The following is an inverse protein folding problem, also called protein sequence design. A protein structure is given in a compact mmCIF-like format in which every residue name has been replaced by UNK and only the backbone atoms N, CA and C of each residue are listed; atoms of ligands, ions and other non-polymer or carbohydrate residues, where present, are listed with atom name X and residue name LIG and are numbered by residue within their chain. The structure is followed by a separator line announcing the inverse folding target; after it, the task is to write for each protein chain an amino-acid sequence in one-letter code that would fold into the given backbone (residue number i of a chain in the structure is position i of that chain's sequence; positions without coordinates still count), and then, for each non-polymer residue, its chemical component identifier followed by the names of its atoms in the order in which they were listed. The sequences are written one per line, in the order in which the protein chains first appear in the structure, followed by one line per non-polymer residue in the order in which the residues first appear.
data_IF_189895786368
#
_entry.id   IF_189895786368
#
_cell.length_a   1.000
_cell.length_b   1.000
_cell.length_c   1.000
_cell.angle_alpha   90.00
_cell.angle_beta   90.00
_cell.angle_gamma   90.00
#
_symmetry.space_group_name_H-M   'P 1'
#
loop_
_entity.id
_entity.type
_entity.pdbx_description
1 polymer ?
#
# COMPACT_ATOMS: atom_id res chain seq x y z
N UNK A 1 -1.85 28.38 7.65
CA UNK A 1 -2.61 27.17 6.67
C UNK A 1 -3.20 26.50 7.80
N UNK A 2 -4.80 26.32 7.64
CA UNK A 2 -5.25 25.32 8.70
C UNK A 2 -5.15 24.14 8.33
N UNK A 3 -5.09 23.29 9.69
CA UNK A 3 -5.16 21.78 9.29
C UNK A 3 -6.19 20.83 9.28
N UNK A 4 -6.16 20.49 7.97
CA UNK A 4 -7.41 19.42 7.90
C UNK A 4 -7.36 18.26 7.98
N UNK A 5 -8.87 17.92 8.92
CA UNK A 5 -8.93 16.66 9.17
C UNK A 5 -8.73 15.21 8.74
N UNK A 6 -8.11 14.38 9.11
CA UNK A 6 -7.59 13.16 8.46
C UNK A 6 -9.11 12.44 7.90
N UNK A 7 -9.06 11.37 6.58
CA UNK A 7 -10.06 10.73 5.91
C UNK A 7 -9.95 9.62 6.19
N UNK A 8 -11.00 9.07 6.40
CA UNK A 8 -11.71 7.40 5.96
C UNK A 8 -12.67 7.30 5.30
N UNK A 9 -12.28 7.12 3.97
CA UNK A 9 -13.59 6.76 3.25
C UNK A 9 -13.51 4.61 2.92
N UNK A 10 -13.06 4.34 3.64
CA UNK A 10 -13.34 2.94 3.56
C UNK A 10 -12.23 1.95 2.85
N UNK A 11 -10.96 2.72 2.38
CA UNK A 11 -10.07 2.39 1.77
C UNK A 11 -9.51 0.84 2.35
N UNK A 12 -9.13 0.90 3.37
CA UNK A 12 -8.40 -0.13 4.51
C UNK A 12 -9.28 -1.30 3.95
N UNK A 13 -10.55 -1.43 4.70
CA UNK A 13 -11.69 -2.05 4.22
C UNK A 13 -11.50 -2.82 2.66
N UNK A 14 -11.69 -2.28 2.36
CA UNK A 14 -11.94 -2.72 0.67
C UNK A 14 -10.40 -3.53 0.52
N UNK A 15 -9.24 -2.63 0.73
CA UNK A 15 -7.65 -3.84 0.66
C UNK A 15 -7.93 -4.67 1.03
N UNK A 16 -8.15 -5.46 2.59
CA UNK A 16 -8.49 -6.66 3.35
C UNK A 16 -9.04 -8.01 1.85
N UNK A 17 -9.89 -7.61 1.32
CA UNK A 17 -10.42 -8.67 0.55
C UNK A 17 -9.91 -7.88 -1.61
N UNK A 18 -9.67 -7.20 -1.46
CA UNK A 18 -9.25 -7.01 -2.87
C UNK A 18 -7.66 -7.83 -3.33
N UNK A 19 -6.65 -6.97 -2.43
CA UNK A 19 -5.72 -7.51 -2.81
C UNK A 19 -4.96 -8.00 -4.26
N UNK A 20 -5.48 -6.97 -5.48
CA UNK A 20 -4.90 -6.91 -7.17
C UNK A 20 -3.65 -6.44 -6.85
N UNK A 21 -3.35 -5.98 -6.47
CA UNK A 21 -1.65 -5.12 -6.35
C UNK A 21 -0.80 -6.52 -6.16
N UNK A 22 -1.27 -7.05 -5.11
CA UNK A 22 -0.35 -8.37 -4.58
C UNK A 22 -0.42 -9.04 -5.55
N UNK A 23 -1.35 -9.83 -6.57
CA UNK A 23 -1.27 -10.85 -7.46
C UNK A 23 -0.65 -9.90 -8.33
N UNK A 24 -0.40 -9.15 -8.90
CA UNK A 24 -0.18 -8.51 -9.97
C UNK A 24 1.53 -8.31 -9.91
N UNK A 25 2.13 -7.85 -8.65
CA UNK A 25 3.35 -7.67 -8.70
C UNK A 25 4.21 -8.87 -8.73
N UNK A 26 5.20 -8.52 -9.69
CA UNK A 26 6.64 -9.93 -10.36
C UNK A 26 7.02 -10.18 -9.41
N UNK A 27 7.77 -9.61 -8.24
CA UNK A 27 8.77 -9.85 -7.34
C UNK A 27 8.14 -10.04 -5.82
N UNK A 28 6.65 -10.39 -6.01
CA UNK A 28 5.43 -10.49 -4.78
C UNK A 28 6.07 -9.90 -3.16
N UNK A 29 6.42 -8.56 -3.65
CA UNK A 29 7.02 -7.63 -2.43
C UNK A 29 5.72 -6.85 -1.73
N UNK A 30 4.37 -7.44 -2.19
CA UNK A 30 3.40 -6.67 -1.59
C UNK A 30 2.65 -8.03 -1.09
N UNK A 31 2.19 -7.52 0.41
CA UNK A 31 1.47 -8.70 1.28
C UNK A 31 0.48 -9.16 0.77
N UNK A 32 0.18 -10.45 0.63
CA UNK A 32 -0.89 -11.11 0.11
C UNK A 32 -2.20 -10.94 0.41
N UNK A 33 -3.03 -11.01 -0.30
CA UNK A 33 -4.76 -10.85 -0.16
C UNK A 33 -4.68 -11.95 1.35
N UNK A 34 -5.67 -11.24 2.38
CA UNK A 34 -5.69 -12.04 3.34
C UNK A 34 -4.85 -12.45 4.40
N UNK A 35 -3.47 -11.83 4.17
CA UNK A 35 -2.67 -11.12 5.60
C UNK A 35 -3.11 -9.62 5.96
N UNK A 36 -3.28 -9.93 7.37
CA UNK A 36 -3.27 -8.70 8.17
C UNK A 36 -2.53 -7.34 8.68
N UNK A 37 -2.23 -6.63 8.31
CA UNK A 37 -1.96 -5.41 8.96
C UNK A 37 -1.25 -5.69 10.23
N UNK A 38 -0.06 -5.16 10.16
CA UNK A 38 0.94 -5.24 11.38
C UNK A 38 1.56 -4.38 11.73
N UNK A 39 2.53 -4.57 12.82
CA UNK A 39 3.18 -3.23 13.46
C UNK A 39 5.21 -3.49 12.54
N UNK A 40 5.49 -4.72 12.06
CA UNK A 40 6.51 -5.32 11.78
C UNK A 40 7.01 -4.49 10.43
N UNK A 41 8.80 -4.90 10.32
CA UNK A 41 9.35 -4.40 8.91
C UNK A 41 8.81 -5.92 8.23
N UNK A 42 8.61 -5.85 6.63
CA UNK A 42 8.95 -7.13 5.90
C UNK A 42 9.99 -7.34 4.95
N UNK A 43 11.30 -6.56 5.63
CA UNK A 43 12.40 -6.84 5.07
C UNK A 43 13.41 -7.19 5.68
N UNK A 44 13.06 -7.86 6.88
CA UNK A 44 13.90 -8.61 7.94
C UNK A 44 14.90 -7.94 8.42
N UNK A 45 14.49 -7.14 8.30
CA UNK A 45 15.89 -5.65 8.83
C UNK A 45 15.76 -5.61 10.23
N UNK A 46 16.83 -5.66 10.91
CA UNK A 46 16.93 -5.02 12.44
C UNK A 46 17.04 -3.41 12.50
N UNK A 47 16.39 -2.90 13.04
CA UNK A 47 15.91 -1.30 13.76
C UNK A 47 17.55 -0.87 14.14
N UNK A 48 18.31 -2.03 14.88
CA UNK A 48 19.12 -1.38 15.93
C UNK A 48 20.78 -1.64 15.00
N UNK A 49 20.58 -2.15 13.41
CA UNK A 49 21.87 -2.34 12.74
C UNK A 49 21.87 -1.74 11.69
N UNK A 50 20.78 -0.35 11.64
CA UNK A 50 20.77 0.70 10.78
C UNK A 50 22.10 1.83 10.55
N UNK A 51 22.54 1.34 9.15
CA UNK A 51 24.01 2.20 8.49
C UNK A 51 23.84 3.51 9.12
N UNK A 52 22.31 4.14 9.09
CA UNK A 52 22.62 5.66 9.64
C UNK A 52 23.16 5.61 10.80
N UNK A 53 22.63 4.39 12.34
CA UNK A 53 22.96 4.55 13.50
C UNK A 53 24.45 3.83 13.55
N UNK A 54 25.39 3.69 12.56
CA UNK A 54 26.72 3.00 12.41
C UNK A 54 27.04 1.58 12.29
N UNK A 55 25.32 0.79 12.15
CA UNK A 55 25.54 -0.60 12.13
C UNK A 55 25.23 -0.95 10.22
N UNK A 56 25.21 -1.67 9.99
CA UNK A 56 25.51 -2.84 8.60
C UNK A 56 24.62 -2.69 8.00
N UNK A 57 23.06 -2.60 7.89
CA UNK A 57 22.17 -2.93 7.19
C UNK A 57 21.30 -1.78 6.86
N UNK A 58 21.16 -1.66 5.47
CA UNK A 58 20.21 -0.13 4.81
C UNK A 58 18.84 -0.42 4.95
N UNK A 59 17.71 0.33 6.11
CA UNK A 59 16.41 0.49 6.02
C UNK A 59 15.86 0.50 4.93
N UNK A 60 14.55 -0.28 4.44
CA UNK A 60 13.59 -0.35 3.22
C UNK A 60 12.34 -0.04 4.06
N UNK A 61 11.74 -0.11 4.56
CA UNK A 61 10.63 0.15 5.63
C UNK A 61 10.53 0.48 7.16
N UNK A 62 9.87 1.14 7.43
CA UNK A 62 9.69 1.76 8.72
C UNK A 62 8.78 1.09 9.73
N UNK A 63 8.91 0.94 10.37
CA UNK A 63 8.25 -0.11 11.97
C UNK A 63 7.02 1.41 12.15
N UNK A 64 6.75 0.78 12.96
CA UNK A 64 5.64 1.83 14.22
C UNK A 64 4.55 2.31 13.83
N UNK A 65 3.95 1.89 12.69
CA UNK A 65 2.73 1.92 12.23
C UNK A 65 1.39 1.06 11.68
N UNK A 66 0.86 0.55 12.36
CA UNK A 66 0.04 -0.81 11.84
C UNK A 66 -0.22 -0.59 10.15
N UNK A 67 -0.12 -1.24 9.22
CA UNK A 67 0.06 -1.40 7.74
C UNK A 67 0.27 -2.87 7.30
N UNK A 68 0.29 -3.27 5.91
CA UNK A 68 0.75 -3.96 4.63
C UNK A 68 1.54 -3.91 4.28
N UNK A 69 2.98 -4.89 5.07
CA UNK A 69 3.81 -4.40 4.88
C UNK A 69 4.65 -4.60 3.70
N UNK A 70 5.84 -4.02 2.47
CA UNK A 70 5.67 -4.41 1.39
C UNK A 70 7.36 -4.56 1.57
N UNK A 71 8.13 -5.60 0.99
CA UNK A 71 9.31 -5.59 0.42
C UNK A 71 9.64 -4.16 -0.21
N UNK A 72 10.45 -3.33 0.17
CA UNK A 72 10.59 -1.73 -0.55
C UNK A 72 12.08 -2.54 -1.26
N UNK A 73 12.64 -3.05 -0.93
CA UNK A 73 14.14 -3.76 -1.38
C UNK A 73 13.81 -4.56 -2.89
N UNK A 74 12.96 -5.46 -2.23
CA UNK A 74 12.37 -6.19 -3.76
C UNK A 74 11.75 -5.31 -5.08
N UNK A 75 11.03 -4.65 -4.44
CA UNK A 75 10.49 -3.42 -4.98
C UNK A 75 11.05 -2.46 -5.98
N UNK A 76 12.19 -1.66 -5.14
CA UNK A 76 13.16 -0.60 -5.74
C UNK A 76 13.71 -1.26 -6.99
N UNK A 77 14.34 -2.50 -7.24
CA UNK A 77 14.99 -2.44 -8.11
C UNK A 77 14.60 -3.54 -9.68
N UNK A 78 12.85 -3.67 -9.41
CA UNK A 78 12.44 -3.62 -10.23
C UNK A 78 11.57 -2.92 -11.15
N UNK A 79 12.17 -3.03 -12.39
CA UNK A 79 11.50 -2.18 -13.78
C UNK A 79 10.22 -2.79 -14.17
N UNK A 80 9.47 -2.84 -13.35
CA UNK A 80 7.67 -3.46 -13.30
C UNK A 80 7.02 -2.05 -13.59
N UNK A 81 7.59 -1.28 -14.32
CA UNK A 81 6.23 0.05 -14.37
C UNK A 81 5.35 0.36 -13.70
N UNK A 82 5.18 0.20 -12.68
CA UNK A 82 4.49 0.50 -11.10
C UNK A 82 3.54 -0.44 -11.88
N UNK A 83 2.86 -1.67 -11.82
CA UNK A 83 2.32 -2.76 -12.52
C UNK A 83 1.40 -3.03 -11.45
N UNK A 84 1.59 -2.47 -10.35
CA UNK A 84 0.41 -2.57 -8.74
C UNK A 84 -0.83 -1.32 -8.99
N UNK A 85 0.06 0.12 -9.75
CA UNK A 85 -0.76 1.44 -9.37
C UNK A 85 -1.99 1.08 -10.81
N UNK A 86 -0.92 0.16 -11.52
CA UNK A 86 -1.93 0.42 -12.82
C UNK A 86 -2.96 -0.79 -12.77
N UNK A 87 -2.83 -1.85 -11.99
CA UNK A 87 -4.05 -2.97 -11.62
C UNK A 87 -4.62 -2.49 -10.94
N UNK A 88 -4.48 -1.01 -10.02
CA UNK A 88 -5.70 -0.87 -9.03
C UNK A 88 -6.60 -0.06 -9.40
N UNK A 89 -7.61 -0.65 -8.70
CA UNK A 89 -9.09 -0.39 -8.79
C UNK A 89 -9.48 1.03 -9.00
N UNK A 90 -8.68 2.00 -7.96
CA UNK A 90 -8.76 3.36 -7.17
C UNK A 90 -7.88 3.80 -8.10
N UNK A 91 -7.01 3.01 -9.37
CA UNK A 91 -6.22 3.98 -10.47
C UNK A 91 -6.61 3.58 -11.98
N UNK A 92 -7.46 5.06 -12.04
CA UNK A 92 -7.89 4.99 -13.99
C UNK A 92 -7.12 6.71 -14.44
N UNK A 93 -7.39 6.40 -15.73
CA UNK A 93 -7.33 7.57 -16.94
C UNK A 93 -8.27 7.97 -16.49
N UNK A 94 -8.29 9.10 -17.06
CA UNK A 94 -10.04 10.11 -16.34
C UNK A 94 -11.34 9.28 -17.41
N UNK A 95 -12.16 9.24 -16.03
CA UNK A 95 -13.37 8.27 -16.49
C UNK A 95 -13.89 6.78 -16.55
N UNK A 96 -12.13 6.26 -16.80
CA UNK A 96 -12.02 4.81 -16.20
C UNK A 96 -12.91 3.69 -15.28
N UNK A 97 -12.69 4.37 -14.18
CA UNK A 97 -12.91 3.62 -12.90
C UNK A 97 -14.20 3.09 -12.94
N UNK A 98 -14.76 2.30 -12.67
CA UNK A 98 -15.58 1.85 -12.03
C UNK A 98 -15.82 2.05 -10.63
N UNK A 99 -15.20 2.63 -9.74
CA UNK A 99 -15.29 3.03 -8.71
C UNK A 99 -15.71 4.19 -8.54
N UNK A 100 -15.17 4.90 -9.82
CA UNK A 100 -15.98 6.68 -9.65
C UNK A 100 -17.13 6.41 -9.92
N UNK A 101 -18.06 5.43 -10.58
CA UNK A 101 -19.17 5.35 -10.69
C UNK A 101 -19.62 4.75 -9.30
N UNK A 102 -19.42 4.17 -8.50
CA UNK A 102 -19.79 3.28 -7.45
C UNK A 102 -19.75 4.45 -5.86
N UNK A 103 -18.60 5.22 -5.93
CA UNK A 103 -18.52 6.25 -5.35
C UNK A 103 -19.37 7.54 -5.57
N UNK A 104 -19.73 7.85 -6.99
CA UNK A 104 -21.05 8.87 -7.20
C UNK A 104 -22.05 7.93 -6.80
N UNK A 105 -22.67 7.11 -7.05
CA UNK A 105 -23.78 6.88 -6.73
C UNK A 105 -23.70 6.57 -4.69
N UNK A 106 -23.09 6.23 -4.49
CA UNK A 106 -22.77 6.25 -2.78
C UNK A 106 -22.88 7.46 -2.10
N UNK A 107 -22.54 8.23 -2.76
CA UNK A 107 -22.14 9.71 -2.18
C UNK A 107 -23.46 10.53 -2.56
N UNK A 108 -24.61 9.96 -3.29
CA UNK A 108 -26.13 10.81 -3.99
C UNK A 108 -26.53 10.23 -2.96
N UNK A 109 -26.33 9.19 -1.91
CA UNK A 109 -27.32 8.39 -1.04
C UNK A 109 -27.16 8.71 0.74
N UNK A 110 -26.17 9.47 0.45
CA UNK A 110 -25.44 9.75 2.46
C UNK A 110 -26.70 11.06 2.65
N UNK A 111 -26.68 11.17 3.20
CA UNK A 111 -27.70 12.90 4.04
C UNK A 111 -26.80 13.47 4.13
#
# INVERSE_FOLDING_TARGET
LELTKPIDAGFAKFCETCGTCADTCPVGAISPRGVDRNWDSNTGQDWVNDKQAGGTQVMYNMPGFKGWRCNSFACAFSPCGSACKGACPFNTIADGSFIHSIVKSTVATTP
#
